data_IF_141193091249
#
_entry.id   IF_141193091249
#
_cell.length_a   1.000
_cell.length_b   1.000
_cell.length_c   1.000
_cell.angle_alpha   90.00
_cell.angle_beta   90.00
_cell.angle_gamma   90.00
#
_symmetry.space_group_name_H-M   'P 1'
#
loop_
_entity.id
_entity.type
_entity.pdbx_description
1 polymer ?
#
# COMPACT_ATOMS: atom_id res chain seq x y z
N UNK A 1 20.49 36.15 -10.59
CA UNK A 1 18.78 36.27 -10.17
C UNK A 1 18.06 34.26 -10.52
N UNK A 2 17.65 34.34 -9.01
CA UNK A 2 17.51 32.57 -8.74
C UNK A 2 15.78 33.25 -9.24
N UNK A 3 15.28 32.04 -9.99
CA UNK A 3 14.00 31.89 -10.26
C UNK A 3 13.24 32.10 -9.70
N UNK A 4 11.78 32.68 -9.67
CA UNK A 4 10.48 32.21 -8.81
C UNK A 4 10.62 30.92 -8.28
N UNK A 5 10.34 30.70 -6.81
CA UNK A 5 9.65 29.10 -6.44
C UNK A 5 8.64 28.80 -7.43
N UNK A 6 8.27 28.04 -7.58
CA UNK A 6 7.66 26.89 -8.81
C UNK A 6 6.04 27.22 -7.83
N UNK A 7 4.69 27.10 -8.72
CA UNK A 7 3.48 27.28 -8.42
C UNK A 7 3.39 26.27 -8.10
N UNK A 8 4.11 24.87 -8.17
CA UNK A 8 3.46 23.18 -7.97
C UNK A 8 4.58 22.96 -7.02
N UNK A 9 3.35 21.94 -6.01
CA UNK A 9 4.30 21.13 -5.44
C UNK A 9 3.83 19.61 -5.65
N UNK A 10 5.07 19.13 -5.25
CA UNK A 10 5.32 17.57 -5.26
C UNK A 10 4.24 16.98 -3.88
N UNK A 11 3.50 16.60 -4.41
CA UNK A 11 3.03 15.30 -2.79
C UNK A 11 3.08 14.09 -2.89
N UNK A 12 3.27 13.30 -2.38
CA UNK A 12 3.71 11.65 -2.10
C UNK A 12 2.20 11.12 -1.79
N UNK A 13 2.00 10.25 -2.23
CA UNK A 13 0.38 10.09 -1.80
C UNK A 13 0.77 8.38 -1.76
N UNK A 14 0.95 7.92 -0.21
CA UNK A 14 1.22 6.31 0.11
C UNK A 14 -0.30 5.20 0.51
N UNK A 15 0.24 4.39 -0.04
CA UNK A 15 -1.11 3.17 0.02
C UNK A 15 -1.26 2.97 1.58
N UNK A 16 -2.18 3.00 2.25
CA UNK A 16 -2.27 2.33 3.76
C UNK A 16 -2.55 0.60 3.21
N UNK A 17 -1.13 -0.12 4.21
CA UNK A 17 -1.39 -1.42 4.30
C UNK A 17 -3.13 -1.96 4.97
N UNK A 18 -3.12 -2.53 4.15
CA UNK A 18 -4.78 -3.24 4.36
C UNK A 18 -5.38 -4.33 5.45
N UNK A 19 -5.81 -5.29 6.12
CA UNK A 19 -5.92 -6.10 6.92
C UNK A 19 -5.87 -7.35 6.63
N UNK A 20 -5.86 -7.67 4.97
CA UNK A 20 -5.47 -8.85 4.49
C UNK A 20 -4.27 -8.78 3.78
N UNK A 21 -3.21 -7.87 4.12
CA UNK A 21 -1.72 -8.36 3.57
C UNK A 21 -2.01 -9.42 3.60
N UNK A 22 -1.03 -10.23 2.99
CA UNK A 22 -0.31 -11.72 2.99
C UNK A 22 0.87 -12.03 1.47
N UNK A 23 1.44 -13.06 2.21
CA UNK A 23 1.99 -13.47 0.62
C UNK A 23 1.97 -14.85 -0.03
N UNK A 24 0.55 -14.34 -0.97
CA UNK A 24 0.18 -15.49 -1.52
C UNK A 24 1.55 -15.97 -3.15
N UNK A 25 2.21 -15.17 -3.28
CA UNK A 25 2.64 -15.51 -4.59
C UNK A 25 2.26 -14.98 -5.77
N UNK A 26 1.64 -14.11 -6.09
CA UNK A 26 0.44 -14.39 -7.01
C UNK A 26 1.26 -13.89 -8.02
N UNK A 27 2.20 -12.75 -7.80
CA UNK A 27 2.74 -12.01 -9.20
C UNK A 27 4.26 -12.40 -9.81
N UNK A 28 3.97 -13.38 -10.86
CA UNK A 28 5.25 -14.28 -11.59
C UNK A 28 6.12 -12.91 -12.23
N UNK A 29 6.85 -13.48 -11.92
CA UNK A 29 8.26 -12.77 -11.79
C UNK A 29 8.55 -11.78 -11.43
N UNK A 30 7.65 -11.43 -9.85
CA UNK A 30 8.81 -10.96 -8.76
C UNK A 30 9.15 -12.05 -8.16
N UNK A 31 10.20 -11.81 -7.73
CA UNK A 31 10.98 -12.70 -7.03
C UNK A 31 11.04 -12.65 -5.84
N UNK A 32 10.25 -11.34 -4.93
CA UNK A 32 10.38 -11.17 -3.74
C UNK A 32 9.20 -11.92 -3.42
N UNK A 33 7.79 -12.05 -4.71
CA UNK A 33 6.40 -12.47 -4.15
C UNK A 33 6.85 -13.88 -4.07
N UNK A 34 7.04 -14.26 -5.03
CA UNK A 34 7.69 -15.73 -5.00
C UNK A 34 8.67 -16.82 -3.78
N UNK A 35 8.97 -16.02 -3.41
CA UNK A 35 10.16 -16.48 -2.70
C UNK A 35 9.85 -16.45 -0.90
N UNK A 36 8.63 -15.30 -0.63
CA UNK A 36 8.28 -15.27 0.05
C UNK A 36 6.65 -15.91 0.35
N UNK A 37 6.13 -16.91 -0.56
CA UNK A 37 4.96 -17.48 -0.61
C UNK A 37 4.55 -18.44 0.48
N UNK A 38 3.36 -17.97 0.88
CA UNK A 38 2.77 -19.00 2.28
C UNK A 38 3.57 -18.60 3.47
N UNK A 39 4.59 -17.59 3.37
CA UNK A 39 4.65 -16.81 4.53
C UNK A 39 4.00 -16.52 5.81
N UNK A 40 4.01 -16.58 7.03
CA UNK A 40 2.99 -15.46 7.75
C UNK A 40 3.42 -14.44 7.61
N UNK A 41 2.57 -13.59 7.45
CA UNK A 41 1.99 -12.14 7.55
C UNK A 41 2.27 -11.74 8.61
N UNK A 42 2.45 -10.05 8.95
CA UNK A 42 1.61 -9.60 9.95
C UNK A 42 1.04 -7.96 9.72
N UNK A 43 -0.25 -7.60 9.18
CA UNK A 43 -0.80 -6.71 8.29
C UNK A 43 -0.89 -5.23 9.45
N UNK A 44 -0.95 -5.54 10.39
CA UNK A 44 -0.79 -4.47 11.91
C UNK A 44 0.45 -4.16 11.33
N UNK A 45 1.90 -4.37 11.55
CA UNK A 45 3.01 -4.69 11.58
C UNK A 45 3.43 -3.67 10.31
N UNK A 46 3.21 -3.98 9.01
CA UNK A 46 3.21 -3.60 7.45
C UNK A 46 2.46 -2.20 7.67
N UNK A 47 1.08 -2.14 8.02
CA UNK A 47 0.92 -0.40 7.95
C UNK A 47 1.62 0.13 9.06
N UNK A 48 1.68 0.02 10.35
CA UNK A 48 3.06 0.96 11.29
C UNK A 48 3.88 0.66 10.02
N UNK A 49 4.57 0.59 9.63
CA UNK A 49 6.15 0.33 9.31
C UNK A 49 4.99 1.66 8.01
N UNK A 50 4.42 1.47 7.27
CA UNK A 50 4.16 2.52 5.99
C UNK A 50 3.80 3.53 6.78
N UNK A 51 3.30 3.89 7.62
CA UNK A 51 2.86 4.85 8.62
C UNK A 51 3.86 5.59 8.83
N UNK A 52 4.99 4.91 10.08
CA UNK A 52 6.31 5.48 10.42
C UNK A 52 7.06 6.34 9.04
N UNK A 53 7.47 5.54 8.05
CA UNK A 53 7.69 6.51 6.95
C UNK A 53 7.05 7.95 6.60
N UNK A 54 5.87 7.44 6.21
CA UNK A 54 5.25 8.52 5.82
C UNK A 54 5.10 10.39 6.82
N UNK A 55 4.95 9.39 8.01
CA UNK A 55 5.52 10.28 9.67
C UNK A 55 6.85 11.25 9.25
N UNK A 56 8.05 9.86 8.78
CA UNK A 56 9.50 10.36 9.22
C UNK A 56 9.41 11.53 7.76
N UNK A 57 8.98 11.42 6.78
CA UNK A 57 8.77 12.16 5.52
C UNK A 57 8.43 13.50 5.38
N UNK A 58 6.84 13.17 6.57
CA UNK A 58 6.14 14.60 6.84
C UNK A 58 7.02 16.03 7.84
N UNK A 59 7.81 14.95 8.60
CA UNK A 59 8.77 15.60 9.34
C UNK A 59 10.04 16.37 9.36
N UNK A 60 10.21 16.26 7.62
CA UNK A 60 11.06 16.79 6.75
C UNK A 60 10.16 17.73 5.90
N UNK A 61 9.26 18.00 5.84
CA UNK A 61 8.50 18.75 4.89
C UNK A 61 8.25 18.38 3.68
N UNK A 62 7.91 17.22 3.45
CA UNK A 62 7.72 16.51 2.41
C UNK A 62 6.08 16.58 2.61
N UNK A 63 5.57 17.26 1.92
CA UNK A 63 3.73 17.00 1.65
C UNK A 63 3.31 15.51 1.34
N UNK A 64 2.26 14.65 2.46
CA UNK A 64 1.56 13.60 2.13
C UNK A 64 0.28 13.72 1.89
N UNK A 65 -0.19 12.61 1.18
CA UNK A 65 -1.77 12.35 1.39
C UNK A 65 -1.69 10.90 1.37
N UNK A 66 -2.51 10.40 1.98
CA UNK A 66 -2.99 8.61 2.48
C UNK A 66 -4.01 8.18 1.42
N UNK A 67 -3.79 7.02 0.49
CA UNK A 67 -4.93 6.53 0.17
C UNK A 67 -5.52 5.17 0.86
N UNK A 68 -6.31 5.11 0.73
CA UNK A 68 -6.81 4.16 1.64
C UNK A 68 -7.19 2.60 1.30
N UNK A 69 -6.80 1.67 1.81
CA UNK A 69 -7.00 0.07 1.25
C UNK A 69 -8.17 -0.53 0.73
N UNK A 70 -8.16 -0.97 -0.50
CA UNK A 70 -9.55 -1.71 -0.64
C UNK A 70 -10.18 -2.27 0.07
N UNK A 71 -11.52 -2.86 -0.17
CA UNK A 71 -12.39 -4.00 0.48
C UNK A 71 -12.13 -4.95 0.12
N UNK A 72 -11.53 -5.87 1.16
CA UNK A 72 -11.24 -7.21 0.68
C UNK A 72 -11.78 -8.16 2.66
N UNK A 73 -12.28 -9.56 2.10
CA UNK A 73 -11.85 -10.04 0.92
C UNK A 73 -13.38 -9.44 -0.09
N UNK A 74 -12.42 -9.36 -1.49
CA UNK A 74 -13.42 -8.98 -2.70
C UNK A 74 -14.68 -9.99 -2.74
N UNK A 75 -16.29 -10.40 -2.07
CA UNK A 75 -16.92 -10.93 -2.31
C UNK A 75 -17.89 -10.67 -3.66
N UNK A 76 -18.08 -9.50 -4.38
CA UNK A 76 -18.36 -9.15 -5.44
C UNK A 76 -17.75 -9.87 -6.50
N UNK A 77 -16.85 -10.51 -6.43
CA UNK A 77 -15.85 -11.17 -7.53
C UNK A 77 -15.75 -12.32 -7.53
N UNK A 78 -15.83 -12.92 -6.03
CA UNK A 78 -16.65 -14.53 -6.04
C UNK A 78 -17.84 -14.61 -6.20
N UNK A 79 -18.97 -13.74 -5.99
CA UNK A 79 -20.25 -13.89 -6.79
C UNK A 79 -20.22 -13.88 -8.41
N UNK A 80 -19.71 -13.60 -9.03
CA UNK A 80 -18.68 -13.05 -10.12
C UNK A 80 -18.42 -14.70 -10.81
N UNK A 81 -17.71 -15.14 -9.68
CA UNK A 81 -17.27 -16.95 -10.01
C UNK A 81 -18.38 -17.76 -9.98
N UNK A 82 -19.65 -17.81 -9.48
CA UNK A 82 -20.48 -18.18 -9.53
C UNK A 82 -20.32 -18.99 -8.12
N UNK A 83 -19.88 -18.54 -6.95
CA UNK A 83 -20.44 -18.84 -5.42
C UNK A 83 -21.19 -17.85 -5.04
N UNK A 84 -22.44 -18.89 -4.59
CA UNK A 84 -23.25 -18.46 -3.82
C UNK A 84 -23.59 -18.27 -2.15
N UNK A 85 -24.65 -17.27 -2.03
CA UNK A 85 -23.99 -17.11 -0.41
C UNK A 85 -24.96 -15.72 -0.07
#
# INVERSE_FOLDING_TARGET
>A
MPLPDSVYHEINFDGLVGPTHNYAGLSFGNLASVSHQGAVSNPRQAALQGLSKMRWLMDRGFVQGVLPPQLRPNLPTLRQLGFQG
#
